data_IF_520619762931
#
_entry.id   IF_520619762931
#
_cell.length_a   1.000
_cell.length_b   1.000
_cell.length_c   1.000
_cell.angle_alpha   90.00
_cell.angle_beta   90.00
_cell.angle_gamma   90.00
#
_symmetry.space_group_name_H-M   'P 1'
#
loop_
_entity.id
_entity.type
_entity.pdbx_description
1 polymer ?
#
# COMPACT_ATOMS: atom_id res chain seq x y z
N UNK A 1 -173.89 -28.60 -40.34
CA UNK A 1 -173.03 -26.83 -40.59
C UNK A 1 -172.67 -26.42 -39.75
N UNK A 2 -172.75 -26.77 -37.92
CA UNK A 2 -172.21 -26.12 -37.30
C UNK A 2 -170.97 -26.63 -36.94
N UNK A 3 -170.85 -28.22 -37.05
CA UNK A 3 -169.05 -28.52 -36.74
C UNK A 3 -168.07 -28.24 -37.79
N UNK A 4 -168.57 -28.13 -39.15
CA UNK A 4 -167.44 -27.50 -40.43
C UNK A 4 -166.96 -26.31 -39.77
N UNK A 5 -167.93 -25.18 -39.22
CA UNK A 5 -167.56 -24.18 -39.20
C UNK A 5 -166.26 -23.83 -37.82
N UNK A 6 -166.72 -24.99 -36.81
CA UNK A 6 -165.69 -25.18 -35.79
C UNK A 6 -164.40 -25.45 -35.97
N UNK A 7 -164.46 -26.97 -36.91
CA UNK A 7 -163.24 -27.47 -37.25
C UNK A 7 -162.43 -26.30 -38.26
N UNK A 8 -163.02 -25.59 -39.13
CA UNK A 8 -162.40 -24.63 -40.00
C UNK A 8 -161.94 -23.21 -38.81
N UNK A 9 -162.37 -22.96 -37.74
CA UNK A 9 -161.74 -21.90 -37.18
C UNK A 9 -160.72 -22.75 -36.66
N UNK A 10 -160.81 -23.89 -35.88
CA UNK A 10 -159.81 -24.61 -35.03
C UNK A 10 -158.35 -24.69 -35.97
N UNK A 11 -158.59 -24.93 -37.15
CA UNK A 11 -157.71 -24.52 -38.11
C UNK A 11 -156.90 -23.45 -38.11
N UNK A 12 -157.35 -22.44 -38.69
CA UNK A 12 -157.00 -20.89 -38.92
C UNK A 12 -156.71 -20.50 -37.07
N UNK A 13 -157.44 -21.22 -35.80
CA UNK A 13 -156.07 -20.65 -34.45
C UNK A 13 -155.37 -21.16 -34.46
N UNK A 14 -155.18 -22.92 -35.03
CA UNK A 14 -154.05 -23.32 -34.81
C UNK A 14 -152.84 -23.03 -35.33
N UNK A 15 -153.12 -22.93 -36.85
CA UNK A 15 -152.36 -22.24 -37.90
C UNK A 15 -151.58 -20.84 -37.86
N UNK A 16 -152.67 -19.90 -37.08
CA UNK A 16 -152.03 -18.67 -36.58
C UNK A 16 -151.09 -18.84 -35.35
N UNK A 17 -151.67 -19.54 -34.79
CA UNK A 17 -150.67 -20.14 -33.55
C UNK A 17 -149.17 -20.45 -33.60
N UNK A 18 -149.32 -21.46 -34.18
CA UNK A 18 -148.17 -22.14 -35.07
C UNK A 18 -147.31 -20.58 -35.78
N UNK A 19 -147.88 -19.71 -36.69
CA UNK A 19 -147.18 -19.09 -37.29
C UNK A 19 -146.76 -18.33 -36.43
N UNK A 20 -147.51 -17.51 -35.81
CA UNK A 20 -146.69 -16.68 -34.47
C UNK A 20 -145.74 -17.39 -33.80
N UNK A 21 -145.73 -18.44 -33.01
CA UNK A 21 -145.02 -19.42 -32.58
C UNK A 21 -144.10 -18.90 -33.40
N UNK A 22 -143.83 -19.99 -34.57
CA UNK A 22 -142.45 -19.97 -35.05
C UNK A 22 -141.88 -18.47 -35.36
N UNK A 23 -142.60 -17.13 -35.60
CA UNK A 23 -142.16 -15.90 -35.90
C UNK A 23 -141.71 -15.44 -34.95
N UNK A 24 -142.11 -15.73 -33.26
CA UNK A 24 -141.24 -15.07 -32.15
C UNK A 24 -140.30 -16.08 -31.71
N UNK A 25 -139.77 -17.27 -32.34
CA UNK A 25 -138.75 -18.47 -31.87
C UNK A 25 -137.76 -18.00 -32.89
N UNK A 26 -138.67 -17.17 -34.08
CA UNK A 26 -137.38 -17.14 -35.02
C UNK A 26 -136.57 -15.23 -34.89
N UNK A 27 -137.51 -14.69 -34.34
CA UNK A 27 -137.19 -13.55 -34.01
C UNK A 27 -136.55 -13.54 -33.03
N UNK A 28 -136.76 -14.02 -31.76
CA UNK A 28 -136.05 -14.65 -30.51
C UNK A 28 -134.45 -15.24 -30.80
N UNK A 29 -134.68 -16.07 -31.83
CA UNK A 29 -133.16 -17.00 -32.47
C UNK A 29 -132.41 -15.45 -33.02
N UNK A 30 -132.86 -15.12 -34.12
CA UNK A 30 -132.27 -13.85 -34.68
C UNK A 30 -131.99 -12.73 -33.87
N UNK A 31 -132.40 -12.42 -32.70
CA UNK A 31 -132.30 -11.36 -31.28
C UNK A 31 -130.91 -11.97 -30.67
N UNK A 32 -131.21 -13.53 -30.33
CA UNK A 32 -130.26 -13.99 -29.67
C UNK A 32 -128.63 -13.76 -30.48
N UNK A 33 -129.00 -13.69 -31.44
CA UNK A 33 -127.88 -14.64 -32.56
C UNK A 33 -127.71 -13.14 -32.83
N UNK A 34 -127.67 -12.00 -33.07
CA UNK A 34 -127.70 -10.69 -33.24
C UNK A 34 -126.86 -10.00 -32.11
N UNK A 35 -127.61 -10.32 -30.55
CA UNK A 35 -126.76 -9.87 -29.65
C UNK A 35 -125.47 -10.68 -29.38
N UNK A 36 -125.36 -11.86 -29.85
CA UNK A 36 -124.07 -12.82 -29.85
C UNK A 36 -123.23 -12.14 -30.59
N UNK A 37 -123.33 -11.74 -31.81
CA UNK A 37 -122.00 -11.31 -32.53
C UNK A 37 -121.93 -9.90 -32.61
N UNK A 38 -122.87 -9.46 -31.86
CA UNK A 38 -122.70 -7.75 -30.99
C UNK A 38 -121.38 -7.94 -29.53
N UNK A 39 -121.92 -9.00 -28.98
CA UNK A 39 -120.93 -9.34 -28.10
C UNK A 39 -119.62 -9.59 -28.42
N UNK A 40 -119.45 -10.92 -29.21
CA UNK A 40 -118.27 -11.01 -29.70
C UNK A 40 -117.84 -10.20 -30.28
N UNK A 41 -118.26 -8.91 -31.35
CA UNK A 41 -117.42 -7.89 -31.85
C UNK A 41 -116.52 -6.78 -30.76
N UNK A 42 -117.97 -6.86 -29.82
CA UNK A 42 -117.07 -5.96 -28.78
C UNK A 42 -116.31 -6.79 -28.28
N UNK A 43 -116.06 -7.40 -27.90
CA UNK A 43 -114.80 -8.32 -27.16
C UNK A 43 -113.91 -8.68 -27.94
N UNK A 44 -113.71 -9.14 -29.28
CA UNK A 44 -112.66 -8.74 -30.39
C UNK A 44 -112.61 -7.01 -30.32
N UNK A 45 -113.25 -5.61 -30.25
CA UNK A 45 -112.97 -4.70 -30.35
C UNK A 45 -111.96 -4.55 -29.30
N UNK A 46 -112.36 -4.87 -28.08
CA UNK A 46 -111.83 -4.93 -26.68
C UNK A 46 -110.38 -5.37 -26.58
N UNK A 47 -110.33 -6.80 -27.33
CA UNK A 47 -108.70 -7.39 -27.59
C UNK A 47 -107.93 -6.84 -28.28
N UNK A 48 -108.74 -6.18 -29.36
CA UNK A 48 -107.84 -5.31 -30.61
C UNK A 48 -107.25 -3.88 -29.63
N UNK A 49 -108.56 -3.63 -28.87
CA UNK A 49 -107.58 -2.15 -28.20
C UNK A 49 -106.76 -2.40 -27.06
N UNK A 50 -106.73 -3.50 -26.13
CA UNK A 50 -105.90 -4.06 -25.42
C UNK A 50 -104.14 -4.44 -26.03
N UNK A 51 -104.59 -5.36 -27.26
CA UNK A 51 -103.22 -5.64 -27.75
C UNK A 51 -102.51 -4.47 -28.50
N UNK A 52 -103.25 -3.35 -29.03
CA UNK A 52 -102.53 -2.38 -29.59
C UNK A 52 -102.30 -1.18 -27.81
N UNK A 53 -102.72 -1.63 -27.46
CA UNK A 53 -101.96 -0.81 -26.01
C UNK A 53 -100.64 -1.07 -25.41
N UNK A 54 -100.85 -2.68 -25.04
CA UNK A 54 -99.80 -3.39 -24.91
C UNK A 54 -98.56 -3.10 -26.07
N UNK A 55 -98.91 -3.25 -27.47
CA UNK A 55 -97.71 -3.35 -28.53
C UNK A 55 -97.56 -1.53 -28.14
N UNK A 56 -98.35 -0.70 -28.07
CA UNK A 56 -97.86 0.62 -28.07
C UNK A 56 -96.77 0.85 -26.95
N UNK A 57 -97.13 0.43 -25.45
CA UNK A 57 -96.64 0.47 -24.75
C UNK A 57 -94.74 -0.52 -24.59
N UNK A 58 -95.15 -1.70 -25.21
CA UNK A 58 -93.89 -2.08 -25.82
C UNK A 58 -93.08 -1.33 -26.31
N UNK A 59 -93.34 -0.94 -27.69
CA UNK A 59 -92.82 0.02 -28.42
C UNK A 59 -92.26 1.50 -27.77
N UNK A 60 -92.86 2.11 -26.70
CA UNK A 60 -92.10 2.64 -25.75
C UNK A 60 -91.28 2.80 -24.86
N UNK A 61 -91.58 1.56 -24.76
CA UNK A 61 -90.20 0.60 -23.73
C UNK A 61 -89.18 0.39 -24.35
N UNK A 62 -88.90 -0.43 -25.37
CA UNK A 62 -87.89 -0.55 -25.94
C UNK A 62 -87.43 1.10 -27.15
N UNK A 63 -88.52 1.41 -27.44
CA UNK A 63 -87.50 3.23 -27.68
C UNK A 63 -86.92 3.63 -26.90
N UNK A 64 -87.31 3.67 -25.36
CA UNK A 64 -86.41 4.34 -24.04
C UNK A 64 -85.26 3.47 -23.92
N UNK A 65 -85.59 1.96 -24.18
CA UNK A 65 -84.56 1.66 -23.83
C UNK A 65 -83.30 1.47 -24.59
N UNK A 66 -83.46 1.45 -25.92
CA UNK A 66 -82.70 1.71 -27.39
C UNK A 66 -81.72 2.98 -26.98
N UNK A 67 -83.16 4.33 -26.92
CA UNK A 67 -82.33 5.42 -26.55
C UNK A 67 -81.60 5.06 -25.73
N UNK A 68 -81.93 4.56 -24.63
CA UNK A 68 -81.00 4.67 -23.22
C UNK A 68 -79.10 3.85 -23.79
N UNK A 69 -79.71 2.90 -24.20
CA UNK A 69 -78.66 2.18 -24.62
C UNK A 69 -77.47 2.78 -25.45
N UNK A 70 -77.93 3.38 -26.61
CA UNK A 70 -77.60 4.48 -27.54
C UNK A 70 -76.55 5.59 -26.59
N UNK A 71 -77.26 5.92 -25.69
CA UNK A 71 -76.50 6.80 -25.12
C UNK A 71 -75.06 6.44 -24.08
N UNK A 72 -75.48 5.44 -23.41
CA UNK A 72 -74.45 4.61 -23.21
C UNK A 72 -73.38 4.70 -23.91
N UNK A 73 -73.73 3.81 -25.00
CA UNK A 73 -72.68 3.18 -26.09
C UNK A 73 -72.11 4.57 -26.70
N UNK A 74 -72.28 6.13 -26.76
CA UNK A 74 -72.21 7.03 -26.71
C UNK A 74 -70.96 7.74 -26.44
N UNK A 75 -71.40 7.51 -24.59
CA UNK A 75 -70.76 7.85 -23.73
C UNK A 75 -69.53 7.20 -23.78
N UNK A 76 -69.05 6.00 -23.53
CA UNK A 76 -68.16 5.13 -23.98
C UNK A 76 -67.62 4.96 -25.59
N UNK A 77 -67.89 5.42 -26.29
CA UNK A 77 -67.79 5.83 -27.19
C UNK A 77 -66.27 7.05 -27.39
N UNK A 78 -67.00 8.05 -27.06
CA UNK A 78 -66.69 9.49 -26.51
C UNK A 78 -65.38 9.04 -25.14
N UNK A 79 -65.46 8.45 -24.71
CA UNK A 79 -64.41 8.15 -23.79
C UNK A 79 -63.09 7.36 -24.12
N UNK A 80 -63.36 6.34 -25.18
CA UNK A 80 -62.23 5.32 -25.65
C UNK A 80 -61.68 6.81 -26.51
N UNK A 81 -62.42 7.69 -27.50
CA UNK A 81 -61.78 8.14 -28.44
C UNK A 81 -60.67 9.47 -27.59
N UNK A 82 -61.40 9.93 -26.70
CA UNK A 82 -60.15 10.71 -25.45
C UNK A 82 -58.66 9.96 -25.11
N UNK A 83 -59.31 8.63 -24.83
CA UNK A 83 -58.30 7.77 -24.44
C UNK A 83 -57.35 7.19 -25.99
N UNK A 84 -57.80 7.38 -26.20
CA UNK A 84 -56.85 7.09 -27.72
C UNK A 84 -56.26 8.31 -28.37
N UNK A 85 -56.67 9.48 -28.14
CA UNK A 85 -55.93 10.97 -27.75
C UNK A 85 -55.01 10.75 -27.62
N UNK A 86 -55.45 10.68 -26.24
CA UNK A 86 -54.10 10.85 -24.74
C UNK A 86 -53.30 9.86 -24.92
N UNK A 87 -53.49 8.52 -25.54
CA UNK A 87 -52.53 7.51 -26.04
C UNK A 87 -51.60 7.99 -27.01
N UNK A 88 -51.96 8.43 -27.70
CA UNK A 88 -51.43 9.02 -29.42
C UNK A 88 -50.42 10.04 -28.90
N UNK A 89 -50.74 10.99 -28.02
CA UNK A 89 -49.78 12.36 -27.42
C UNK A 89 -48.89 11.74 -26.79
N UNK A 90 -49.02 11.03 -25.97
CA UNK A 90 -47.70 10.12 -25.18
C UNK A 90 -46.98 9.39 -25.60
N UNK A 91 -47.27 8.91 -26.87
CA UNK A 91 -46.50 8.53 -27.94
C UNK A 91 -45.87 9.20 -28.69
N UNK A 92 -46.73 10.39 -29.44
CA UNK A 92 -45.50 11.78 -29.91
C UNK A 92 -44.35 12.16 -28.69
N UNK A 93 -45.06 12.27 -27.80
CA UNK A 93 -44.21 12.57 -26.84
C UNK A 93 -43.29 11.89 -26.39
N UNK A 94 -42.97 10.22 -26.65
CA UNK A 94 -42.18 9.05 -26.12
C UNK A 94 -41.37 9.40 -27.23
N UNK A 95 -41.65 9.62 -28.70
CA UNK A 95 -40.83 9.46 -29.77
C UNK A 95 -40.32 10.86 -30.01
N UNK A 96 -40.43 11.86 -29.75
CA UNK A 96 -39.40 13.35 -29.28
C UNK A 96 -38.51 12.77 -28.24
N UNK A 97 -38.76 12.61 -27.11
CA UNK A 97 -38.05 11.88 -26.43
C UNK A 97 -37.03 11.17 -26.65
N UNK A 98 -37.25 9.99 -27.49
CA UNK A 98 -36.28 8.87 -28.15
C UNK A 98 -35.68 9.49 -29.32
N UNK A 99 -35.87 10.33 -30.02
CA UNK A 99 -35.24 11.33 -30.94
C UNK A 99 -33.76 11.78 -30.37
N UNK A 100 -34.73 12.96 -29.14
CA UNK A 100 -33.54 13.92 -28.71
C UNK A 100 -32.30 13.15 -27.52
N UNK A 101 -32.83 11.92 -27.10
CA UNK A 101 -31.96 11.12 -26.40
C UNK A 101 -31.03 10.69 -27.70
N UNK A 102 -31.23 9.99 -28.45
CA UNK A 102 -30.33 9.88 -30.20
C UNK A 102 -29.47 11.07 -30.49
N UNK A 103 -29.93 11.77 -30.75
CA UNK A 103 -29.48 12.87 -30.78
C UNK A 103 -28.09 13.65 -29.36
N UNK A 104 -28.60 13.66 -28.50
CA UNK A 104 -27.44 13.86 -27.39
C UNK A 104 -26.86 12.37 -27.15
N UNK A 105 -26.84 11.45 -27.76
CA UNK A 105 -25.79 9.86 -27.76
C UNK A 105 -24.85 10.35 -28.71
N UNK A 106 -24.96 10.85 -29.75
CA UNK A 106 -24.48 11.02 -31.32
C UNK A 106 -23.53 12.26 -30.49
N UNK A 107 -23.97 13.29 -30.04
CA UNK A 107 -23.15 14.32 -29.67
C UNK A 107 -22.22 14.14 -28.61
N UNK A 108 -22.33 13.05 -27.81
CA UNK A 108 -21.51 12.43 -26.80
C UNK A 108 -20.49 11.86 -27.19
N UNK A 109 -21.26 11.45 -28.08
CA UNK A 109 -19.91 10.69 -28.80
C UNK A 109 -18.49 11.37 -30.11
N UNK A 110 -19.21 11.96 -30.47
CA UNK A 110 -18.41 13.38 -31.00
C UNK A 110 -17.97 13.83 -30.31
N UNK A 111 -17.90 14.20 -28.91
CA UNK A 111 -17.28 15.38 -27.77
C UNK A 111 -16.63 14.15 -26.97
N UNK A 112 -16.70 13.30 -27.06
CA UNK A 112 -15.82 12.24 -26.28
C UNK A 112 -14.67 11.90 -27.06
N UNK A 113 -14.93 11.67 -28.73
CA UNK A 113 -13.64 11.23 -30.09
C UNK A 113 -12.78 12.73 -29.83
N UNK A 114 -13.58 13.88 -29.84
CA UNK A 114 -12.88 15.21 -29.95
C UNK A 114 -12.02 15.33 -28.51
N UNK A 115 -12.16 14.99 -26.95
CA UNK A 115 -11.46 15.04 -25.94
C UNK A 115 -10.20 14.37 -26.55
N UNK A 116 -10.50 12.89 -26.84
CA UNK A 116 -9.43 11.83 -27.20
C UNK A 116 -8.70 12.63 -27.93
N UNK A 117 -8.53 13.32 -29.42
CA UNK A 117 -8.05 13.84 -30.45
C UNK A 117 -7.33 14.97 -29.38
N UNK A 118 -7.97 15.80 -28.90
CA UNK A 118 -7.38 16.78 -28.26
C UNK A 118 -6.25 16.85 -27.08
N UNK A 119 -6.80 15.36 -26.35
CA UNK A 119 -5.55 14.59 -25.58
C UNK A 119 -4.29 14.15 -26.44
N UNK A 120 -4.65 13.91 -27.14
CA UNK A 120 -3.43 13.29 -28.47
C UNK A 120 -2.71 14.13 -28.71
N UNK A 121 -3.28 15.05 -29.48
CA UNK A 121 -2.21 16.54 -29.60
C UNK A 121 -2.17 16.83 -28.45
N UNK A 122 -2.06 17.20 -27.17
CA UNK A 122 -1.61 17.60 -26.30
C UNK A 122 -0.11 17.12 -26.00
N UNK A 123 -0.57 15.13 -25.70
CA UNK A 123 0.91 14.59 -25.39
C UNK A 123 2.11 14.97 -26.38
N UNK A 124 1.36 14.84 -28.01
CA UNK A 124 2.23 14.89 -29.00
C UNK A 124 3.14 16.54 -28.84
N UNK A 125 2.25 17.86 -28.67
CA UNK A 125 3.22 18.92 -28.50
C UNK A 125 3.51 18.94 -27.06
N UNK A 126 3.36 18.21 -25.94
CA UNK A 126 4.52 18.13 -24.61
C UNK A 126 5.60 17.26 -25.39
N UNK A 127 5.41 16.01 -25.83
CA UNK A 127 6.78 15.17 -26.18
C UNK A 127 7.58 15.99 -27.17
N UNK A 128 7.16 17.38 -28.25
CA UNK A 128 7.28 18.06 -28.99
C UNK A 128 8.72 18.77 -28.33
N UNK A 129 7.42 19.74 -27.04
CA UNK A 129 8.37 21.12 -26.46
C UNK A 129 9.04 20.36 -25.48
N UNK A 130 9.44 18.88 -24.71
CA UNK A 130 10.55 18.47 -24.25
C UNK A 130 11.48 17.84 -24.91
N UNK A 131 11.18 17.78 -26.17
CA UNK A 131 12.68 17.12 -27.30
C UNK A 131 13.12 16.12 -26.50
N UNK A 132 12.32 15.33 -25.67
CA UNK A 132 12.20 13.90 -24.89
C UNK A 132 11.33 13.33 -25.07
N UNK A 133 11.52 12.34 -25.35
CA UNK A 133 10.45 10.90 -25.58
C UNK A 133 9.91 10.95 -24.19
N UNK A 134 8.67 10.17 -23.38
CA UNK A 134 8.74 9.39 -22.28
C UNK A 134 10.06 9.14 -21.24
N UNK A 135 10.37 8.28 -22.28
CA UNK A 135 11.13 6.93 -21.73
C UNK A 135 12.11 8.20 -21.74
N UNK A 136 12.90 8.93 -22.21
CA UNK A 136 14.47 9.89 -22.28
C UNK A 136 13.64 10.99 -20.94
N UNK A 137 12.53 11.12 -20.89
CA UNK A 137 12.26 11.96 -19.46
C UNK A 137 12.42 11.31 -18.24
N UNK A 138 11.73 10.28 -18.63
CA UNK A 138 11.96 9.35 -17.23
C UNK A 138 13.94 9.14 -16.77
N UNK A 139 14.29 8.38 -17.92
CA UNK A 139 16.12 8.20 -18.22
C UNK A 139 16.33 9.66 -17.47
N UNK A 140 16.31 11.05 -17.66
CA UNK A 140 16.81 11.98 -17.29
C UNK A 140 16.64 12.30 -15.83
N UNK A 141 15.16 12.37 -15.37
CA UNK A 141 14.52 12.27 -14.16
C UNK A 141 15.38 11.05 -13.07
N UNK A 142 15.48 10.21 -13.77
CA UNK A 142 16.21 8.97 -13.06
C UNK A 142 18.15 9.22 -12.82
N UNK A 143 18.51 10.03 -13.33
CA UNK A 143 19.63 10.31 -13.88
C UNK A 143 20.00 11.55 -12.64
N UNK A 144 19.47 12.24 -12.62
CA UNK A 144 19.25 13.39 -11.57
C UNK A 144 18.75 12.95 -10.15
N UNK A 145 18.32 12.32 -10.05
CA UNK A 145 17.57 11.87 -9.08
C UNK A 145 18.92 11.11 -8.10
N UNK A 146 19.58 10.06 -8.82
CA UNK A 146 20.54 9.55 -8.58
C UNK A 146 22.11 10.50 -8.15
N UNK A 147 21.78 11.37 -9.10
CA UNK A 147 23.02 12.76 -8.46
C UNK A 147 22.86 13.24 -7.43
N UNK A 148 21.39 13.23 -7.35
CA UNK A 148 20.66 14.36 -5.76
C UNK A 148 21.48 13.30 -4.45
N UNK A 149 20.71 11.84 -4.75
CA UNK A 149 20.99 10.71 -3.58
C UNK A 149 22.78 10.63 -3.80
N UNK A 150 23.58 10.44 -4.67
CA UNK A 150 25.08 9.99 -4.82
C UNK A 150 25.79 11.36 -3.82
N UNK A 151 25.23 12.66 -4.08
CA UNK A 151 25.41 13.21 -3.03
C UNK A 151 25.68 13.28 -1.67
N UNK A 152 24.27 13.16 -1.39
CA UNK A 152 23.79 12.80 0.25
C UNK A 152 24.27 11.65 0.71
N UNK A 153 24.59 10.28 -0.29
CA UNK A 153 25.27 9.49 0.36
C UNK A 153 26.81 9.97 0.86
N UNK A 154 27.33 10.50 -0.17
CA UNK A 154 28.94 11.01 0.23
C UNK A 154 28.73 11.91 1.64
N UNK A 155 27.58 13.05 2.14
CA UNK A 155 27.90 13.35 2.89
C UNK A 155 27.46 12.19 4.27
N UNK A 156 26.65 11.61 4.22
CA UNK A 156 26.23 10.67 5.21
C UNK A 156 27.28 9.83 5.48
N UNK A 157 28.14 8.94 4.30
CA UNK A 157 29.24 8.13 4.48
C UNK A 157 30.55 8.95 5.12
N UNK A 158 30.53 10.42 4.91
CA UNK A 158 31.68 11.18 5.34
C UNK A 158 31.10 11.18 7.43
N UNK A 159 30.19 11.61 7.05
CA UNK A 159 29.59 11.78 8.97
C UNK A 159 29.32 10.70 10.00
N UNK A 160 29.59 9.56 8.94
CA UNK A 160 29.89 8.31 9.81
C UNK A 160 30.98 8.04 9.58
N UNK A 161 31.98 8.05 9.06
CA UNK A 161 33.09 8.02 9.24
C UNK A 161 34.21 9.24 10.22
N UNK A 162 33.39 10.46 10.40
CA UNK A 162 33.53 11.17 11.20
C UNK A 162 33.56 10.77 13.12
N UNK A 163 32.04 10.19 13.34
CA UNK A 163 31.90 9.82 14.46
C UNK A 163 32.21 8.20 14.66
N UNK A 164 32.89 7.51 13.49
CA UNK A 164 33.71 6.38 13.87
C UNK A 164 34.98 6.74 14.29
N UNK A 165 35.97 7.63 13.75
CA UNK A 165 37.07 8.09 13.74
C UNK A 165 37.07 8.77 15.26
N UNK A 166 35.72 9.50 15.77
CA UNK A 166 35.72 10.45 17.32
C UNK A 166 35.75 9.00 18.49
N UNK A 167 34.68 7.98 17.94
CA UNK A 167 34.33 7.01 18.70
C UNK A 167 35.83 5.91 19.13
N UNK A 168 36.40 5.91 17.75
CA UNK A 168 37.67 5.18 18.09
C UNK A 168 38.92 5.77 18.84
N UNK A 169 39.04 6.63 18.75
CA UNK A 169 39.78 7.95 19.83
C UNK A 169 39.77 7.16 20.96
N UNK A 170 38.10 8.29 21.69
CA UNK A 170 37.53 7.92 23.00
C UNK A 170 37.98 6.55 23.86
N UNK A 171 37.67 5.43 22.43
CA UNK A 171 37.81 3.98 22.74
C UNK A 171 39.19 3.80 22.89
N UNK A 172 40.30 4.07 22.57
CA UNK A 172 41.20 3.90 22.23
C UNK A 172 42.72 4.46 23.54
N UNK A 173 41.65 5.98 23.88
CA UNK A 173 42.08 6.65 25.05
C UNK A 173 41.69 5.99 26.84
N UNK A 174 40.38 5.47 26.55
CA UNK A 174 40.14 4.38 27.67
C UNK A 174 40.81 3.01 27.61
N UNK A 175 41.39 2.29 26.51
CA UNK A 175 41.80 1.33 26.54
C UNK A 175 43.45 1.67 27.05
N UNK A 176 44.16 3.16 26.36
CA UNK A 176 45.50 2.84 26.94
C UNK A 176 45.36 3.62 28.54
N UNK A 177 44.47 4.29 28.89
CA UNK A 177 44.37 4.36 30.44
C UNK A 177 44.13 3.24 31.11
N UNK A 178 42.79 2.33 30.59
CA UNK A 178 43.27 0.69 31.64
C UNK A 178 44.34 -0.12 31.62
N UNK A 179 45.30 0.57 29.90
CA UNK A 179 46.29 -0.82 30.25
C UNK A 179 47.83 0.34 30.76
N UNK A 180 47.59 1.56 31.07
CA UNK A 180 48.56 2.09 32.54
C UNK A 180 48.20 1.51 33.50
N UNK A 181 47.02 1.78 33.84
CA UNK A 181 46.49 1.27 35.15
C UNK A 181 46.81 -0.11 35.36
N UNK A 182 46.52 -1.17 34.40
CA UNK A 182 47.19 -2.54 34.80
C UNK A 182 48.85 -2.79 34.23
N UNK A 183 49.66 -1.93 34.06
CA UNK A 183 50.86 -2.32 33.52
C UNK A 183 51.84 -1.01 34.75
N UNK A 184 51.04 -0.72 35.52
CA UNK A 184 51.93 0.23 36.34
C UNK A 184 52.20 -0.28 38.15
N UNK A 185 51.58 -2.14 38.21
CA UNK A 185 51.75 -2.91 39.18
C UNK A 185 52.92 -3.77 39.15
N UNK A 186 53.10 -4.53 37.87
CA UNK A 186 53.90 -5.54 37.62
C UNK A 186 55.41 -5.79 36.54
N UNK A 187 55.26 -4.27 35.95
CA UNK A 187 55.94 -4.54 34.86
C UNK A 187 57.23 -3.13 35.09
N UNK A 188 57.35 -2.09 35.62
CA UNK A 188 57.78 -1.41 36.07
C UNK A 188 59.23 -1.32 36.65
N UNK A 189 59.49 -2.42 37.39
CA UNK A 189 60.81 -2.99 38.21
C UNK A 189 61.44 -3.53 37.48
N UNK A 190 61.28 -4.73 36.81
CA UNK A 190 61.84 -5.31 36.35
C UNK A 190 62.86 -5.26 35.15
N UNK A 191 61.99 -4.51 33.76
CA UNK A 191 62.68 -3.81 32.62
C UNK A 191 63.47 -2.39 32.54
N UNK A 192 63.67 -1.69 33.66
CA UNK A 192 64.27 -0.31 33.75
C UNK A 192 65.40 -0.58 34.45
N UNK A 193 65.73 -1.31 35.54
CA UNK A 193 67.34 -1.13 36.24
C UNK A 193 67.47 -2.57 36.08
N UNK A 194 68.87 -2.66 35.95
CA UNK A 194 69.63 -3.92 35.98
C UNK A 194 70.79 -3.70 37.28
N UNK A 195 70.92 -4.67 38.00
CA UNK A 195 71.85 -5.21 39.22
C UNK A 195 72.64 -5.70 38.90
N UNK A 196 73.94 -5.04 39.12
CA UNK A 196 75.47 -5.41 39.08
C UNK A 196 76.36 -5.57 40.39
N UNK A 197 76.52 -7.29 40.52
CA UNK A 197 77.30 -7.56 41.94
C UNK A 197 78.78 -7.15 41.46
N UNK A 198 79.29 -6.46 42.65
CA UNK A 198 80.81 -5.79 42.73
C UNK A 198 81.73 -6.87 43.68
N UNK A 199 82.65 -7.68 43.52
CA UNK A 199 83.47 -8.53 44.47
C UNK A 199 83.57 -7.83 45.28
N UNK A 200 84.12 -6.13 45.48
CA UNK A 200 84.41 -6.05 46.72
C UNK A 200 84.42 -4.33 46.76
N UNK A 201 84.27 -3.40 47.69
CA UNK A 201 83.89 -1.88 47.91
C UNK A 201 85.30 -1.27 47.16
N UNK A 202 86.91 -2.17 46.88
CA UNK A 202 87.92 -1.22 46.37
C UNK A 202 87.67 -1.23 44.59
N UNK A 203 86.69 -1.77 44.56
CA UNK A 203 86.19 -2.09 43.06
C UNK A 203 85.42 -0.71 42.99
N UNK A 204 84.24 -0.74 43.75
CA UNK A 204 83.63 0.08 43.54
C UNK A 204 84.15 1.25 43.42
N UNK A 205 85.10 2.02 44.30
CA UNK A 205 86.03 3.18 44.07
C UNK A 205 86.84 3.38 42.80
N UNK A 206 87.03 2.45 42.48
CA UNK A 206 87.70 1.95 41.07
C UNK A 206 86.69 2.78 39.66
N UNK A 207 85.59 1.99 40.12
CA UNK A 207 84.51 2.29 39.22
C UNK A 207 84.45 4.12 39.72
N UNK A 208 83.80 4.13 40.22
CA UNK A 208 83.60 5.63 40.46
C UNK A 208 84.49 6.64 40.03
N UNK A 209 86.13 6.30 40.29
CA UNK A 209 86.96 7.21 39.96
C UNK A 209 87.16 8.47 40.62
N UNK A 210 88.37 9.19 40.92
CA UNK A 210 89.08 10.23 41.47
C UNK A 210 87.85 11.11 41.11
N UNK A 211 86.83 11.94 41.80
CA UNK A 211 85.20 12.80 41.27
C UNK A 211 84.85 12.62 40.53
N UNK A 212 84.35 10.60 40.00
CA UNK A 212 83.55 10.46 39.65
C UNK A 212 83.81 9.84 37.52
N UNK A 213 85.32 10.29 37.52
CA UNK A 213 85.23 10.93 35.82
C UNK A 213 85.47 9.42 35.48
N UNK A 214 85.43 8.33 36.12
CA UNK A 214 85.81 7.09 35.47
C UNK A 214 83.83 6.80 35.04
N UNK A 215 82.66 6.55 36.10
CA UNK A 215 81.49 6.62 35.86
C UNK A 215 81.12 7.64 34.79
N UNK A 216 81.63 9.07 34.87
CA UNK A 216 80.51 9.89 33.94
C UNK A 216 81.57 9.39 32.61
N UNK A 217 82.30 8.94 32.62
CA UNK A 217 82.94 8.41 30.99
C UNK A 217 82.44 7.20 30.42
N UNK A 218 82.18 6.38 31.59
CA UNK A 218 80.93 5.48 31.38
C UNK A 218 79.77 5.43 30.63
N UNK A 219 79.27 6.34 31.47
CA UNK A 219 77.59 6.97 30.94
C UNK A 219 77.80 7.46 29.89
N UNK A 220 78.69 8.56 29.85
CA UNK A 220 78.52 9.14 28.06
C UNK A 220 78.88 8.20 26.86
N UNK A 221 79.78 7.28 27.37
CA UNK A 221 80.35 6.17 26.26
C UNK A 221 78.80 5.20 25.99
N UNK A 222 77.95 5.19 27.08
CA UNK A 222 77.08 3.79 26.60
C UNK A 222 75.46 4.15 26.62
N UNK A 223 75.62 5.72 27.23
CA UNK A 223 74.68 6.32 27.51
C UNK A 223 73.58 5.93 28.40
N UNK A 224 73.84 5.40 29.23
CA UNK A 224 73.33 4.78 30.67
C UNK A 224 73.45 5.48 31.88
N UNK A 225 72.69 5.47 32.93
CA UNK A 225 72.20 5.94 33.85
C UNK A 225 73.32 5.16 35.24
N UNK A 226 73.93 5.14 35.84
CA UNK A 226 74.70 4.10 36.90
C UNK A 226 74.75 5.26 38.24
N UNK A 227 73.77 4.04 38.55
CA UNK A 227 74.04 4.65 40.13
C UNK A 227 74.52 3.89 40.85
N UNK A 228 75.25 4.56 41.95
CA UNK A 228 75.97 4.21 42.91
C UNK A 228 75.45 4.40 44.29
N UNK A 229 74.40 3.70 45.30
CA UNK A 229 74.02 3.69 46.22
C UNK A 229 74.65 3.41 47.62
N UNK A 230 74.23 3.60 48.50
CA UNK A 230 74.96 3.37 49.56
C UNK A 230 74.63 1.58 50.22
N UNK A 231 74.00 0.77 49.17
CA UNK A 231 74.13 -0.69 49.37
C UNK A 231 75.34 -0.86 48.79
N UNK A 232 75.77 -2.19 49.65
CA UNK A 232 77.16 -2.69 49.59
C UNK A 232 77.26 -3.72 48.71
N UNK A 233 78.25 -3.74 47.91
CA UNK A 233 78.47 -4.51 46.93
C UNK A 233 77.72 -4.87 45.73
N UNK A 234 77.34 -3.67 45.05
CA UNK A 234 76.36 -3.45 43.89
C UNK A 234 76.22 -1.99 43.31
N UNK A 235 76.37 -2.07 41.94
CA UNK A 235 75.39 -0.88 40.94
C UNK A 235 74.62 -1.30 40.31
N UNK A 236 73.97 -0.38 40.13
CA UNK A 236 72.47 -0.03 39.34
C UNK A 236 72.81 0.51 38.10
N UNK A 237 72.61 -0.40 36.66
CA UNK A 237 72.56 0.59 35.82
C UNK A 237 71.18 0.26 35.43
N UNK A 238 70.50 2.13 35.06
CA UNK A 238 69.33 2.88 34.36
C UNK A 238 69.47 2.68 32.97
N UNK A 239 68.63 2.79 32.23
CA UNK A 239 67.88 2.93 30.77
C UNK A 239 67.14 2.56 30.56
N UNK A 240 66.16 3.10 29.67
CA UNK A 240 65.20 2.74 28.98
C UNK A 240 65.64 1.87 27.31
N UNK A 241 66.65 1.75 27.33
CA UNK A 241 67.40 0.66 26.03
C UNK A 241 67.53 -0.70 26.72
N UNK A 242 67.58 -1.66 26.16
CA UNK A 242 67.99 -3.00 26.89
C UNK A 242 69.36 -3.23 25.85
N UNK A 243 69.39 -2.77 25.15
CA UNK A 243 70.62 -3.35 23.78
C UNK A 243 72.07 -2.31 24.85
N UNK A 244 71.84 -0.81 25.01
CA UNK A 244 72.47 -0.18 25.76
C UNK A 244 73.00 -0.33 27.04
N UNK A 245 71.83 -0.97 27.77
CA UNK A 245 71.94 -1.45 29.07
C UNK A 245 72.96 -2.46 28.99
N UNK A 246 72.58 -3.34 28.47
CA UNK A 246 73.93 -4.97 28.24
C UNK A 246 75.28 -4.77 27.80
N UNK A 247 75.04 -3.27 27.12
CA UNK A 247 76.89 -3.38 26.40
C UNK A 247 77.33 -2.36 27.55
N UNK A 248 76.35 -1.80 28.62
CA UNK A 248 77.15 -1.14 29.88
C UNK A 248 77.41 -2.36 30.90
N UNK A 249 76.64 -3.31 31.28
CA UNK A 249 76.89 -4.63 32.05
C UNK A 249 77.82 -4.86 31.62
N UNK A 250 77.94 -5.62 30.09
CA UNK A 250 79.11 -6.48 29.93
C UNK A 250 80.52 -5.77 29.92
N UNK A 251 80.48 -3.92 29.48
CA UNK A 251 81.86 -2.98 29.55
C UNK A 251 82.42 -3.52 31.23
N UNK A 252 81.30 -3.30 32.01
CA UNK A 252 81.43 -3.46 33.47
C UNK A 252 81.94 -4.48 33.60
N UNK A 253 81.83 -5.78 33.16
CA UNK A 253 82.09 -7.02 33.67
C UNK A 253 83.77 -6.84 33.09
N UNK A 254 84.05 -6.60 31.97
CA UNK A 254 85.59 -7.05 31.39
C UNK A 254 86.34 -5.74 31.97
N UNK A 255 85.75 -4.59 32.62
CA UNK A 255 86.64 -3.49 33.35
C UNK A 255 86.81 -4.60 35.23
N UNK A 256 86.02 -4.97 35.36
CA UNK A 256 86.08 -5.98 36.22
C UNK A 256 86.99 -6.56 36.27
N UNK A 257 87.74 -7.61 35.57
CA UNK A 257 88.11 -8.62 35.05
C UNK A 257 89.51 -7.80 34.71
N UNK A 258 89.86 -6.90 34.38
CA UNK A 258 91.20 -6.15 34.22
C UNK A 258 91.57 -5.61 35.07
N UNK A 259 90.53 -4.52 36.00
CA UNK A 259 91.19 -4.58 37.17
C UNK A 259 91.91 -2.62 37.00
N UNK A 260 91.97 -2.11 35.55
CA UNK A 260 92.20 -0.96 35.46
C UNK A 260 91.36 -0.19 34.65
N UNK A 261 90.31 0.75 35.55
CA UNK A 261 89.90 1.53 34.86
C UNK A 261 90.56 3.19 34.90
N UNK A 262 90.53 3.35 33.41
CA UNK A 262 90.64 4.77 33.39
C UNK A 262 89.94 5.60 32.14
N UNK A 263 89.68 6.63 31.92
CA UNK A 263 88.22 7.29 30.68
C UNK A 263 88.95 6.57 29.52
N UNK A 264 90.15 6.59 29.10
CA UNK A 264 90.45 5.80 27.57
C UNK A 264 90.22 4.59 27.43
N UNK A 265 90.14 3.93 28.80
CA UNK A 265 90.27 2.02 28.31
C UNK A 265 88.87 2.32 28.32
N UNK A 266 88.07 2.64 29.26
CA UNK A 266 86.43 2.91 29.44
C UNK A 266 85.89 2.87 27.81
N UNK A 267 86.35 3.79 26.89
CA UNK A 267 86.17 4.19 25.76
C UNK A 267 86.25 2.90 24.87
N UNK A 268 87.59 2.34 25.08
CA UNK A 268 88.10 1.14 23.92
C UNK A 268 86.70 -0.23 24.60
N UNK A 269 86.96 -0.61 25.66
CA UNK A 269 86.36 -1.69 26.27
C UNK A 269 84.40 -1.49 25.52
N UNK A 270 84.28 -0.15 25.91
CA UNK A 270 82.72 -0.11 25.23
C UNK A 270 82.27 -0.43 23.90
N UNK A 271 83.49 0.15 22.79
CA UNK A 271 83.76 -0.09 21.84
C UNK A 271 83.60 -1.78 21.41
N UNK A 272 84.27 -2.69 22.31
CA UNK A 272 84.23 -3.72 22.09
C UNK A 272 83.29 -4.11 22.55
N UNK A 273 82.98 -3.62 23.69
CA UNK A 273 81.56 -4.74 24.42
C UNK A 273 80.45 -4.51 23.06
N UNK A 274 80.03 -2.83 22.56
CA UNK A 274 79.36 -2.79 21.55
C UNK A 274 79.90 -3.90 20.50
N UNK A 275 80.25 -4.46 19.34
CA UNK A 275 80.82 -5.06 18.81
C UNK A 275 80.33 -6.67 18.90
N UNK A 276 80.68 -6.89 20.06
CA UNK A 276 80.37 -8.08 21.12
C UNK A 276 79.02 -8.25 20.58
N UNK A 277 78.02 -7.76 21.45
CA UNK A 277 76.55 -7.22 21.36
C UNK A 277 75.91 -7.69 19.78
N UNK A 278 76.43 -6.67 19.01
CA UNK A 278 76.11 -6.81 17.85
C UNK A 278 76.28 -8.16 17.12
N UNK A 279 77.11 -8.41 17.44
CA UNK A 279 77.79 -10.56 17.06
C UNK A 279 76.32 -10.77 17.36
N UNK A 280 76.36 -10.64 19.13
CA UNK A 280 75.66 -11.97 19.70
C UNK A 280 73.68 -11.57 19.26
N UNK A 281 73.70 -10.66 18.55
CA UNK A 281 72.32 -9.65 18.54
C UNK A 281 72.05 -10.63 16.76
N UNK A 282 73.04 -10.34 16.08
CA UNK A 282 73.01 -10.87 14.63
C UNK A 282 73.10 -12.50 14.76
N UNK A 283 73.48 -12.98 15.66
CA UNK A 283 73.62 -14.62 15.70
C UNK A 283 72.35 -14.79 16.04
N UNK A 284 72.05 -14.78 17.10
CA UNK A 284 70.64 -14.81 17.90
C UNK A 284 69.31 -14.80 16.54
N UNK A 285 69.34 -13.55 15.63
CA UNK A 285 68.62 -13.01 14.93
C UNK A 285 68.96 -14.22 13.78
N UNK A 286 69.92 -14.94 12.96
CA UNK A 286 69.93 -15.94 12.29
C UNK A 286 69.54 -17.17 13.09
N UNK A 287 69.81 -17.33 14.29
CA UNK A 287 69.52 -18.66 14.76
C UNK A 287 67.71 -18.52 15.49
N UNK A 288 67.25 -17.25 15.44
CA UNK A 288 65.84 -17.58 15.53
C UNK A 288 64.85 -17.47 14.10
N UNK A 289 65.29 -16.95 12.83
CA UNK A 289 64.97 -17.09 11.85
C UNK A 289 65.12 -18.50 11.23
N UNK A 290 66.09 -19.36 11.42
CA UNK A 290 66.44 -20.58 11.24
C UNK A 290 65.59 -21.67 12.05
N UNK A 291 65.31 -21.61 12.92
CA UNK A 291 64.06 -22.51 14.02
C UNK A 291 62.77 -21.84 12.97
N UNK A 292 62.33 -20.82 12.51
CA UNK A 292 61.08 -20.20 12.16
C UNK A 292 61.18 -20.74 10.60
N UNK A 293 62.02 -21.60 9.95
CA UNK A 293 62.43 -21.89 9.18
C UNK A 293 62.57 -20.61 7.97
N UNK A 294 62.94 -19.58 7.72
CA UNK A 294 63.15 -18.76 6.88
C UNK A 294 64.62 -18.09 6.74
N UNK A 295 64.90 -18.35 5.67
CA UNK A 295 66.40 -18.64 5.44
C UNK A 295 66.18 -17.06 4.37
N UNK A 296 67.39 -16.08 4.32
CA UNK A 296 67.42 -14.85 3.47
C UNK A 296 67.05 -13.98 3.44
N UNK A 297 66.78 -13.73 5.44
CA UNK A 297 66.37 -12.33 5.60
C UNK A 297 67.72 -11.28 5.62
N UNK A 298 66.94 -10.10 4.97
CA UNK A 298 68.00 -8.69 4.99
C UNK A 298 68.82 -8.71 6.66
N UNK A 299 70.13 -8.42 6.69
CA UNK A 299 70.31 -8.30 8.65
C UNK A 299 69.60 -7.16 8.60
N UNK A 300 68.95 -6.00 8.54
CA UNK A 300 68.29 -4.86 9.45
C UNK A 300 66.92 -5.41 9.73
N UNK A 301 66.59 -6.74 8.91
CA UNK A 301 65.19 -7.47 9.82
C UNK A 301 65.36 -8.45 10.96
N UNK A 302 67.01 -8.66 11.04
CA UNK A 302 67.55 -10.35 11.98
C UNK A 302 67.75 -9.04 13.46
N UNK A 303 68.06 -8.03 13.08
CA UNK A 303 68.06 -6.98 14.51
C UNK A 303 67.29 -6.36 15.38
N UNK A 304 65.80 -6.51 14.61
CA UNK A 304 64.51 -6.10 15.63
C UNK A 304 64.42 -6.82 16.59
#
# INVERSE_FOLDING_TARGET
MLEIILAVAGVLLGGGGVFVYQKTKETNANNTSTKIIADAKKESAEILERANEKALGLIEHTKKEESERRKELQKTENRLAERESSLDRKLDQLDERANKLRQNESELDSLKNEIHEVRDRQLAKLEKIAKLSKKDAAKKLMESTEREMKQDMINLVSKIQKNVTEDAEELAQTILVAAMERISSEVTADRTVTALKLPDDEMKGRIIGKEGRNIQAMQRATGVDILVDDTPGMVVLSSFDPVRRQIARLSLEILMKDGRINPSRVEEVVAKAQREIDKEINRAGEDAAREVGLTGLPREMLRL
#
